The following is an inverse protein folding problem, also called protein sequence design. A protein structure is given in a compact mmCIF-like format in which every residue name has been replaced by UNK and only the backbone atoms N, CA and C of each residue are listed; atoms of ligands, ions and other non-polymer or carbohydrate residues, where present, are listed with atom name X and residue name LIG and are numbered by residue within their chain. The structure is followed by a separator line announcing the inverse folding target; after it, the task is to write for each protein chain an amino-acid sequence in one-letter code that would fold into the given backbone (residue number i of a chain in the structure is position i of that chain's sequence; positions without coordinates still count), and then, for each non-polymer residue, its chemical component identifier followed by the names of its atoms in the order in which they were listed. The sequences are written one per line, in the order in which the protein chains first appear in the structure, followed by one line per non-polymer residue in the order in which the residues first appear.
data_IF_590773326255
#
_entry.id   IF_590773326255
#
_cell.length_a   1.000
_cell.length_b   1.000
_cell.length_c   1.000
_cell.angle_alpha   90.00
_cell.angle_beta   90.00
_cell.angle_gamma   90.00
#
_symmetry.space_group_name_H-M   'P 1'
#
loop_
_entity.id
_entity.type
_entity.pdbx_description
1 polymer ?
#
# COMPACT_ATOMS: atom_id res chain seq x y z
N UNK A 1 14.58 -1.91 -30.46
CA UNK A 1 14.74 -0.50 -29.79
C UNK A 1 14.81 -0.59 -28.53
N UNK A 2 16.25 -0.18 -28.17
CA UNK A 2 16.47 -0.28 -26.42
C UNK A 2 16.07 1.04 -26.11
N UNK A 3 15.16 1.08 -24.69
CA UNK A 3 14.97 2.10 -24.14
C UNK A 3 15.65 1.85 -22.91
N UNK A 4 15.83 3.69 -22.43
CA UNK A 4 16.25 3.99 -21.37
C UNK A 4 15.30 4.51 -20.45
N UNK A 5 15.89 4.62 -19.06
CA UNK A 5 15.18 4.67 -17.93
C UNK A 5 15.90 5.52 -17.09
N UNK A 6 15.02 6.37 -16.73
CA UNK A 6 15.62 7.44 -15.22
C UNK A 6 14.42 8.12 -14.70
N UNK A 7 14.76 8.96 -13.88
CA UNK A 7 13.61 9.79 -12.58
C UNK A 7 14.05 11.53 -13.17
N UNK A 8 12.83 12.02 -13.35
CA UNK A 8 12.72 13.09 -13.20
C UNK A 8 13.24 14.22 -13.06
N UNK A 9 13.73 13.86 -11.28
CA UNK A 9 15.05 14.41 -10.44
C UNK A 9 15.87 13.71 -9.54
N UNK A 10 16.90 13.70 -9.66
CA UNK A 10 18.15 13.06 -9.13
C UNK A 10 18.16 12.94 -7.96
N UNK A 11 17.27 13.61 -6.98
CA UNK A 11 17.28 13.79 -5.55
C UNK A 11 15.88 13.60 -4.51
N UNK A 12 15.69 12.72 -3.81
CA UNK A 12 14.42 12.34 -3.18
C UNK A 12 15.19 12.57 -1.76
N UNK A 13 13.94 12.99 -1.18
CA UNK A 13 14.31 13.32 -0.03
C UNK A 13 13.41 12.44 0.53
N UNK A 14 13.76 11.21 1.58
CA UNK A 14 12.59 10.51 2.35
C UNK A 14 12.10 11.19 3.50
N UNK A 15 11.15 10.58 4.10
CA UNK A 15 10.61 10.91 5.05
C UNK A 15 11.53 10.83 5.97
N UNK A 16 11.80 11.53 7.37
CA UNK A 16 12.12 10.78 8.32
C UNK A 16 11.35 10.07 9.45
N UNK A 17 11.56 9.22 9.89
CA UNK A 17 11.13 8.09 10.90
C UNK A 17 10.50 8.28 12.06
N UNK A 18 11.03 9.23 12.63
CA UNK A 18 10.09 10.13 13.49
C UNK A 18 8.78 11.19 13.22
N UNK A 19 8.97 11.05 12.02
CA UNK A 19 7.75 12.13 11.59
C UNK A 19 6.78 10.72 10.73
N UNK A 20 7.03 9.59 10.79
CA UNK A 20 5.98 8.90 10.10
C UNK A 20 5.91 7.80 11.94
N UNK A 21 6.66 7.67 12.58
CA UNK A 21 6.10 7.79 13.80
C UNK A 21 4.85 8.10 14.84
N UNK A 22 5.17 9.49 14.41
CA UNK A 22 4.04 10.77 14.85
C UNK A 22 2.96 10.45 13.95
N UNK A 23 3.04 10.16 12.75
CA UNK A 23 1.86 10.14 12.41
C UNK A 23 1.08 8.99 12.66
N UNK A 24 1.86 7.34 12.78
CA UNK A 24 1.59 6.48 13.11
C UNK A 24 0.68 6.18 14.62
N UNK A 25 1.45 7.59 15.46
CA UNK A 25 0.89 7.37 17.10
C UNK A 25 -0.30 6.78 17.74
N UNK A 26 -1.21 6.95 17.00
CA UNK A 26 -2.55 6.24 17.86
C UNK A 26 -2.81 4.45 16.83
N UNK A 27 -1.46 4.31 16.40
CA UNK A 27 -1.60 2.81 16.62
C UNK A 27 -0.92 1.68 17.99
N UNK A 28 -1.74 1.26 18.89
CA UNK A 28 -1.60 0.93 20.34
C UNK A 28 -0.67 -0.29 20.53
N UNK A 29 0.66 0.11 19.54
CA UNK A 29 1.68 -0.89 19.71
C UNK A 29 2.50 -0.46 19.34
N UNK A 30 4.07 -0.01 20.05
CA UNK A 30 5.40 0.80 19.52
C UNK A 30 6.43 0.29 18.74
N UNK A 31 6.24 -1.42 18.98
CA UNK A 31 6.56 -2.35 17.69
C UNK A 31 5.70 -2.12 16.68
N UNK A 32 4.64 -2.18 16.46
CA UNK A 32 3.52 -2.11 15.49
C UNK A 32 4.22 -0.39 14.25
N UNK A 33 4.33 0.43 15.73
CA UNK A 33 4.43 2.00 15.04
C UNK A 33 5.31 2.08 14.54
N UNK A 34 7.12 1.28 14.95
CA UNK A 34 8.01 1.21 14.28
C UNK A 34 8.17 0.05 13.30
N UNK A 35 7.55 -0.85 13.04
CA UNK A 35 7.46 -1.50 11.72
C UNK A 35 6.61 -1.04 10.23
N UNK A 36 5.22 -0.39 10.81
CA UNK A 36 4.82 0.40 10.32
C UNK A 36 5.51 1.91 9.26
N UNK A 37 6.44 2.57 10.24
CA UNK A 37 6.97 3.82 9.72
C UNK A 37 7.81 3.26 9.20
N UNK A 38 9.00 2.09 8.66
CA UNK A 38 9.74 1.78 8.03
C UNK A 38 9.17 1.29 6.93
N UNK A 39 8.01 0.42 7.11
CA UNK A 39 7.53 0.02 5.71
C UNK A 39 7.00 1.14 4.64
N UNK A 40 6.08 2.56 6.27
CA UNK A 40 5.30 3.17 5.10
C UNK A 40 6.61 4.43 4.73
N UNK A 41 7.76 4.01 5.12
CA UNK A 41 8.79 4.70 4.12
C UNK A 41 9.52 4.54 3.12
N UNK A 42 9.57 2.84 3.21
CA UNK A 42 9.80 2.23 1.81
C UNK A 42 8.68 2.31 0.64
N UNK A 43 7.05 2.22 1.28
CA UNK A 43 5.90 2.57 0.32
C UNK A 43 6.30 4.04 0.12
N UNK A 44 6.61 5.07 0.64
CA UNK A 44 6.65 6.50 -0.02
C UNK A 44 7.68 6.56 -1.04
N UNK A 45 8.76 5.78 -1.02
CA UNK A 45 9.91 5.30 -1.89
C UNK A 45 9.71 4.89 -3.46
N UNK A 46 8.61 4.24 -3.34
CA UNK A 46 7.95 3.08 -4.32
C UNK A 46 7.05 4.00 -5.32
N UNK A 47 6.03 4.65 -4.06
CA UNK A 47 4.98 5.46 -4.87
C UNK A 47 5.90 6.79 -5.48
N UNK A 48 6.48 7.14 -5.04
CA UNK A 48 6.80 8.50 -5.13
C UNK A 48 8.22 8.63 -6.85
N UNK A 49 8.69 7.57 -6.34
CA UNK A 49 10.35 7.33 -6.79
C UNK A 49 9.96 6.52 -8.07
N UNK A 50 9.20 5.06 -7.84
CA UNK A 50 9.25 4.68 -8.97
C UNK A 50 7.89 4.85 -9.72
N UNK A 51 6.96 5.07 -9.44
CA UNK A 51 5.43 5.33 -9.99
C UNK A 51 5.06 6.43 -10.00
N UNK A 52 5.83 7.74 -9.56
CA UNK A 52 5.66 8.66 -10.06
C UNK A 52 7.19 9.69 -11.06
N UNK A 53 8.37 8.96 -10.55
CA UNK A 53 9.00 9.98 -11.10
C UNK A 53 9.84 8.83 -12.13
N UNK A 54 9.84 7.62 -12.26
CA UNK A 54 10.26 6.77 -13.34
C UNK A 54 9.97 7.27 -14.80
N UNK A 55 10.61 7.46 -15.42
CA UNK A 55 10.38 7.51 -17.16
C UNK A 55 11.27 6.59 -18.12
N UNK A 56 10.08 6.73 -18.93
CA UNK A 56 11.30 5.96 -20.26
C UNK A 56 11.38 6.99 -21.63
N UNK A 57 12.59 6.89 -21.96
CA UNK A 57 13.52 7.32 -23.01
C UNK A 57 13.81 6.37 -24.03
N UNK A 58 13.23 7.25 -25.05
CA UNK A 58 14.08 6.31 -26.55
C UNK A 58 15.34 6.31 -26.75
N UNK A 59 16.17 7.43 -26.35
CA UNK A 59 17.81 7.99 -26.46
C UNK A 59 18.09 8.19 -24.82
N UNK A 60 19.49 7.57 -24.99
CA UNK A 60 20.88 7.89 -23.66
C UNK A 60 20.18 9.55 -23.66
N UNK A 61 20.74 9.80 -22.52
CA UNK A 61 20.76 11.16 -21.95
C UNK A 61 21.29 12.43 -22.85
N UNK A 62 22.23 12.44 -23.26
CA UNK A 62 23.52 13.01 -24.06
C UNK A 62 22.95 13.38 -25.40
N UNK A 63 21.97 12.46 -26.01
CA UNK A 63 21.06 12.12 -27.04
C UNK A 63 19.30 13.05 -26.75
N UNK A 64 19.02 13.34 -25.60
CA UNK A 64 17.75 13.54 -25.89
C UNK A 64 17.74 14.97 -26.34
N UNK A 65 16.39 15.17 -27.09
CA UNK A 65 16.40 16.25 -27.68
C UNK A 65 15.27 16.93 -26.42
N UNK A 66 15.70 18.39 -26.81
CA UNK A 66 15.04 19.47 -25.58
C UNK A 66 14.01 19.67 -25.77
N UNK A 67 13.24 18.93 -26.44
CA UNK A 67 11.57 19.05 -26.83
C UNK A 67 11.23 17.95 -26.63
N UNK A 68 11.82 16.99 -26.36
CA UNK A 68 11.10 15.52 -26.11
C UNK A 68 10.43 15.52 -24.84
N UNK A 69 9.18 15.25 -24.52
CA UNK A 69 8.58 15.26 -23.15
C UNK A 69 8.74 13.82 -22.67
N UNK A 70 9.10 13.48 -21.53
CA UNK A 70 9.15 11.59 -21.30
C UNK A 70 8.08 11.14 -21.40
N UNK A 71 8.08 10.04 -21.52
CA UNK A 71 6.88 9.31 -21.37
C UNK A 71 7.04 8.42 -19.96
N UNK A 72 5.62 8.31 -19.24
CA UNK A 72 5.59 7.50 -18.28
C UNK A 72 5.98 6.18 -18.54
N UNK A 73 6.15 5.38 -17.43
CA UNK A 73 6.78 3.74 -17.30
C UNK A 73 5.79 3.03 -18.52
N UNK A 74 6.45 2.11 -19.22
CA UNK A 74 5.17 1.31 -20.64
C UNK A 74 4.47 0.99 -19.16
N UNK A 75 3.25 0.51 -19.69
CA UNK A 75 1.84 -0.07 -18.60
C UNK A 75 2.23 -0.82 -17.99
N UNK A 76 2.74 -2.40 -18.47
CA UNK A 76 3.26 -3.40 -17.68
C UNK A 76 4.00 -3.28 -16.26
N UNK A 77 5.42 -2.13 -16.92
CA UNK A 77 6.08 -1.75 -15.98
C UNK A 77 5.67 -1.23 -14.79
N UNK A 78 5.02 0.17 -15.32
CA UNK A 78 3.85 0.70 -14.41
C UNK A 78 3.10 -0.06 -13.68
N UNK A 79 2.27 -1.02 -13.80
CA UNK A 79 1.13 -1.98 -12.79
C UNK A 79 2.69 -2.98 -12.31
N UNK A 80 2.98 -3.20 -12.38
CA UNK A 80 4.00 -3.73 -11.68
C UNK A 80 4.98 -3.18 -10.19
N UNK A 81 5.24 -1.40 -10.71
CA UNK A 81 5.36 -0.72 -9.32
C UNK A 81 4.18 -1.03 -8.56
N UNK A 82 3.26 -0.20 -9.25
CA UNK A 82 1.98 -0.06 -8.61
C UNK A 82 1.61 -1.23 -7.15
N UNK A 83 1.34 -2.43 -8.24
CA UNK A 83 1.48 -3.64 -7.15
C UNK A 83 2.65 -3.97 -6.28
N UNK A 84 3.68 -3.68 -5.97
CA UNK A 84 4.68 -4.10 -5.42
C UNK A 84 4.30 -2.57 -4.26
N UNK A 85 3.62 -1.13 -4.66
CA UNK A 85 3.00 -0.34 -3.49
C UNK A 85 1.99 -0.74 -3.28
N UNK A 86 1.05 -1.86 -3.24
CA UNK A 86 -0.10 -2.30 -3.05
C UNK A 86 0.33 -3.60 -2.18
N UNK A 87 1.32 -4.06 -2.25
CA UNK A 87 1.71 -5.21 -1.31
C UNK A 87 2.24 -4.90 0.05
N UNK A 88 2.97 -3.86 0.19
CA UNK A 88 3.60 -2.86 1.12
C UNK A 88 2.72 -2.01 1.93
N UNK A 89 1.57 -1.43 0.80
CA UNK A 89 0.43 -0.95 1.75
C UNK A 89 -0.39 -2.10 2.29
N UNK A 90 -0.43 -2.97 1.98
CA UNK A 90 -1.41 -3.68 2.31
C UNK A 90 -0.89 -4.37 3.87
N UNK A 91 0.87 -4.47 3.62
CA UNK A 91 0.96 -5.05 4.98
C UNK A 91 0.85 -3.97 6.02
N UNK A 92 1.28 -2.70 5.83
CA UNK A 92 0.95 -1.72 6.97
C UNK A 92 -0.54 -1.76 7.57
N UNK A 93 -1.26 -1.45 6.34
CA UNK A 93 -3.08 -1.97 6.93
C UNK A 93 -3.06 -3.03 7.83
N UNK A 94 -2.45 -4.53 7.33
CA UNK A 94 -2.76 -5.52 8.38
C UNK A 94 -2.17 -5.68 9.78
N UNK A 95 -0.57 -4.96 9.92
CA UNK A 95 0.05 -4.28 11.08
C UNK A 95 -1.22 -3.95 11.52
N UNK A 96 -1.89 -2.60 11.27
CA UNK A 96 -2.40 -1.17 12.21
C UNK A 96 -3.60 -2.02 12.56
N UNK A 97 -4.17 -2.75 11.44
CA UNK A 97 -5.53 -3.41 11.99
C UNK A 97 -5.60 -4.34 13.23
N UNK A 98 -4.30 -5.57 13.08
CA UNK A 98 -4.41 -6.34 14.00
C UNK A 98 -3.92 -5.80 15.52
N UNK A 99 -3.00 -4.33 15.31
CA UNK A 99 -2.61 -3.91 16.85
C UNK A 99 -3.96 -3.38 17.31
N UNK A 100 -4.81 -2.84 16.83
CA UNK A 100 -5.82 -2.15 17.29
C UNK A 100 -7.04 -3.06 17.43
N UNK A 101 -6.99 -4.22 16.68
CA UNK A 101 -7.67 -5.45 17.42
C UNK A 101 -7.15 -5.94 18.65
N UNK A 102 -6.06 -6.24 18.74
CA UNK A 102 -5.94 -6.90 19.95
C UNK A 102 -5.83 -5.21 20.90
N UNK A 103 -5.35 -4.51 21.02
CA UNK A 103 -5.84 -3.52 21.65
C UNK A 103 -7.39 -3.27 22.32
N UNK A 104 -8.18 -3.42 21.38
CA UNK A 104 -9.36 -3.63 21.57
C UNK A 104 -9.69 -5.28 22.00
N UNK A 105 -9.40 -5.93 22.80
CA UNK A 105 -9.40 -7.66 22.85
C UNK A 105 -10.40 -8.42 21.96
N UNK A 106 -10.61 -8.19 20.65
CA UNK A 106 -11.52 -8.60 19.89
C UNK A 106 -11.13 -10.44 20.01
N UNK A 107 -12.45 -10.61 20.63
CA UNK A 107 -12.04 -12.42 21.57
C UNK A 107 -12.11 -13.52 20.45
N UNK A 108 -12.04 -13.40 19.45
CA UNK A 108 -11.98 -14.32 18.02
C UNK A 108 -10.80 -14.23 17.60
N UNK A 109 -9.65 -13.13 17.61
CA UNK A 109 -8.75 -13.03 17.43
C UNK A 109 -7.49 -13.57 18.50
N UNK A 110 -8.37 -13.93 19.88
CA UNK A 110 -7.24 -13.85 20.97
C UNK A 110 -6.85 -15.81 21.57
N UNK A 111 -7.60 -16.47 20.37
CA UNK A 111 -7.74 -17.64 21.30
C UNK A 111 -6.87 -18.75 19.98
N UNK A 112 -6.19 -17.94 19.17
CA UNK A 112 -4.83 -18.84 18.44
C UNK A 112 -4.01 -17.93 18.52
N UNK A 113 -3.03 -18.76 18.11
CA UNK A 113 -1.20 -18.36 17.96
C UNK A 113 -1.41 -17.11 17.57
N UNK A 114 -0.11 -16.38 17.25
CA UNK A 114 -0.10 -15.38 16.82
C UNK A 114 0.46 -15.32 15.18
N UNK A 115 0.89 -16.51 14.61
CA UNK A 115 0.90 -16.93 13.66
C UNK A 115 -0.03 -17.41 12.87
N UNK A 116 -1.01 -17.21 13.29
CA UNK A 116 -2.77 -18.04 13.01
C UNK A 116 -3.22 -16.58 12.57
N UNK A 117 -3.23 -15.26 12.88
CA UNK A 117 -3.80 -13.79 12.69
C UNK A 117 -3.94 -13.14 11.59
N UNK A 118 -4.10 -14.14 10.17
CA UNK A 118 -3.66 -13.70 9.16
C UNK A 118 -4.26 -12.71 8.80
N UNK A 119 -4.46 -12.02 7.52
CA UNK A 119 -5.73 -10.67 7.53
C UNK A 119 -6.78 -10.87 7.17
N UNK A 120 -7.12 -11.98 6.32
CA UNK A 120 -8.46 -12.38 6.79
C UNK A 120 -9.22 -12.56 7.90
N UNK A 121 -8.53 -13.25 8.71
CA UNK A 121 -8.77 -13.61 10.50
C UNK A 121 -9.31 -12.48 11.14
N UNK A 122 -8.25 -11.11 10.73
CA UNK A 122 -8.20 -10.33 11.58
C UNK A 122 -9.25 -9.26 10.64
N UNK A 123 -9.69 -9.53 9.58
CA UNK A 123 -11.01 -8.65 9.03
C UNK A 123 -12.31 -9.57 9.27
N UNK A 124 -12.14 -10.73 9.61
CA UNK A 124 -13.68 -11.28 10.48
C UNK A 124 -13.74 -11.47 11.62
N UNK A 125 -12.86 -11.11 12.50
CA UNK A 125 -12.64 -11.01 13.71
C UNK A 125 -13.64 -9.35 14.22
N UNK A 126 -13.38 -8.28 13.17
CA UNK A 126 -13.78 -7.06 13.62
C UNK A 126 -14.60 -7.17 12.98
N UNK A 127 -15.37 -7.70 11.60
CA UNK A 127 -16.83 -7.58 11.20
C UNK A 127 -17.73 -8.64 12.87
N UNK A 128 -17.56 -9.59 12.68
CA UNK A 128 -18.10 -10.23 14.20
C UNK A 128 -18.34 -9.68 14.99
N UNK A 129 -17.02 -8.85 15.65
CA UNK A 129 -17.42 -8.23 17.05
C UNK A 129 -18.70 -7.29 17.40
N UNK A 130 -19.57 -7.13 16.66
CA UNK A 130 -20.63 -6.30 16.93
C UNK A 130 -20.46 -4.55 17.42
N UNK A 131 -19.73 -4.52 19.03
CA UNK A 131 -19.43 -2.73 19.27
C UNK A 131 -18.53 -2.44 18.11
N UNK A 132 -17.35 -2.82 18.31
CA UNK A 132 -16.48 -2.51 17.02
C UNK A 132 -16.24 -2.65 15.51
N UNK A 133 -17.64 -3.31 15.18
CA UNK A 133 -17.43 -3.50 13.79
C UNK A 133 -17.92 -2.45 13.01
N UNK A 134 -18.71 -1.49 13.97
CA UNK A 134 -19.04 -0.36 13.08
C UNK A 134 -18.03 0.95 12.88
N UNK A 135 -17.04 0.76 13.23
CA UNK A 135 -15.63 1.63 13.49
C UNK A 135 -15.16 1.83 12.51
N UNK A 136 -15.30 -0.14 11.84
CA UNK A 136 -14.49 0.19 10.55
C UNK A 136 -15.56 -0.08 8.88
N UNK A 137 -16.92 0.44 9.88
CA UNK A 137 -17.58 0.26 8.50
C UNK A 137 -18.17 1.25 7.39
N UNK A 138 -17.42 2.52 7.73
CA UNK A 138 -16.94 3.05 6.44
C UNK A 138 -15.95 3.04 5.82
N UNK A 139 -14.72 1.96 5.54
CA UNK A 139 -13.82 1.41 5.29
C UNK A 139 -13.64 -0.13 4.67
N UNK A 140 -14.64 -0.53 5.25
CA UNK A 140 -14.60 -1.87 5.15
C UNK A 140 -14.26 -2.37 3.71
N UNK A 141 -14.97 -1.84 2.59
CA UNK A 141 -15.06 -2.41 1.02
C UNK A 141 -13.67 -1.87 0.68
N UNK A 142 -13.27 -1.09 1.15
CA UNK A 142 -11.37 -0.96 0.72
C UNK A 142 -10.56 -1.86 1.33
N UNK A 143 -10.91 -2.44 2.72
CA UNK A 143 -10.15 -2.99 3.20
C UNK A 143 -10.05 -4.68 2.22
N UNK A 144 -11.42 -5.00 2.31
CA UNK A 144 -12.05 -6.04 1.73
C UNK A 144 -11.15 -5.99 -0.09
N UNK A 145 -11.57 -5.16 -0.62
CA UNK A 145 -10.80 -4.59 -2.29
C UNK A 145 -9.47 -5.46 -2.22
N UNK A 146 -8.37 -4.59 -1.06
CA UNK A 146 -6.71 -4.82 -1.06
C UNK A 146 -6.48 -6.24 -0.31
N UNK A 147 -7.77 -6.93 0.42
CA UNK A 147 -7.30 -8.26 0.92
C UNK A 147 -7.05 -9.20 -0.22
N UNK A 148 -8.68 -8.97 -0.83
CA UNK A 148 -8.84 -9.27 -2.24
C UNK A 148 -7.91 -9.33 -3.27
N UNK A 149 -6.97 -8.49 -3.64
CA UNK A 149 -5.90 -7.78 -4.52
C UNK A 149 -4.35 -8.63 -4.42
N UNK A 150 -4.26 -8.78 -3.00
CA UNK A 150 -3.15 -9.62 -2.28
C UNK A 150 -2.93 -10.63 -2.71
N UNK A 151 -4.22 -11.12 -2.29
CA UNK A 151 -4.51 -12.88 -2.47
C UNK A 151 -4.30 -12.98 -4.40
N UNK A 152 -5.16 -11.77 -5.02
CA UNK A 152 -5.03 -12.32 -6.58
C UNK A 152 -3.81 -11.78 -7.37
N UNK A 153 -2.48 -12.44 -6.89
CA UNK A 153 -0.77 -11.94 -7.24
C UNK A 153 -1.07 -13.42 -8.61
N UNK A 154 -1.84 -13.99 -8.86
CA UNK A 154 -1.67 -15.06 -10.06
C UNK A 154 -1.29 -14.22 -11.72
N UNK A 155 -0.82 -14.71 -12.05
CA UNK A 155 -0.58 -14.03 -13.88
C UNK A 155 -1.27 -14.71 -14.21
N UNK A 156 -2.41 -15.56 -14.00
CA UNK A 156 -3.46 -16.19 -14.60
C UNK A 156 -4.37 -14.85 -15.05
N UNK A 157 -4.72 -14.37 -13.90
CA UNK A 157 -5.84 -13.46 -13.82
C UNK A 157 -5.71 -11.69 -14.85
N UNK A 158 -4.72 -11.83 -15.35
CA UNK A 158 -4.47 -11.20 -16.52
C UNK A 158 -4.26 -11.63 -17.77
N UNK A 159 -4.46 -12.75 -17.74
CA UNK A 159 -5.00 -13.48 -19.44
C UNK A 159 -6.07 -12.48 -20.08
N UNK A 160 -5.86 -11.94 -21.48
CA UNK A 160 -6.63 -11.12 -22.19
C UNK A 160 -7.56 -9.83 -21.60
N UNK A 161 -6.52 -9.94 -20.62
CA UNK A 161 -6.92 -8.16 -19.78
C UNK A 161 -6.44 -7.28 -20.94
N UNK A 162 -6.34 -6.04 -20.84
CA UNK A 162 -5.80 -4.75 -21.35
C UNK A 162 -4.47 -4.03 -20.22
N UNK A 163 -3.56 -3.58 -20.56
CA UNK A 163 -2.78 -3.01 -19.65
C UNK A 163 -3.60 -1.75 -18.96
N UNK A 164 -4.05 -1.08 -19.82
CA UNK A 164 -4.49 0.22 -19.52
C UNK A 164 -6.20 -0.06 -17.99
N UNK A 165 -6.87 -1.50 -18.53
CA UNK A 165 -7.15 -1.79 -17.41
C UNK A 165 -6.39 -2.14 -15.92
N UNK A 166 -5.97 -2.55 -15.70
CA UNK A 166 -4.85 -3.32 -15.33
C UNK A 166 -4.16 -2.45 -14.29
N UNK A 167 -3.84 -1.02 -14.91
CA UNK A 167 -3.23 0.17 -14.62
C UNK A 167 -4.20 1.12 -13.27
N UNK A 168 -5.67 0.76 -13.92
CA UNK A 168 -6.86 1.75 -13.78
C UNK A 168 -7.33 1.11 -12.74
N UNK A 169 -7.06 -0.39 -11.95
CA UNK A 169 -7.55 -0.72 -11.37
C UNK A 169 -6.91 -0.79 -10.13
N UNK A 170 -5.62 -0.97 -10.64
CA UNK A 170 -4.46 -0.92 -9.27
C UNK A 170 -4.35 0.62 -8.78
N UNK A 171 -4.51 1.67 -9.52
CA UNK A 171 -4.58 3.35 -9.33
C UNK A 171 -5.85 2.99 -8.05
N UNK A 172 -6.94 2.55 -8.63
CA UNK A 172 -7.57 2.36 -7.77
C UNK A 172 -7.96 1.63 -5.88
N UNK A 173 -6.66 0.73 -6.12
CA UNK A 173 -6.93 -0.14 -5.11
C UNK A 173 -5.59 0.79 -4.43
N UNK A 174 -4.24 1.28 -5.06
CA UNK A 174 -3.29 2.54 -4.40
C UNK A 174 -4.41 3.75 -3.66
N UNK A 175 -5.22 4.08 -3.97
CA UNK A 175 -5.94 5.07 -3.26
C UNK A 175 -6.90 4.92 -2.42
N UNK A 176 -6.98 3.42 -2.36
CA UNK A 176 -7.67 2.99 -1.23
C UNK A 176 -7.14 2.70 -0.02
N UNK A 177 -5.75 2.25 -0.32
CA UNK A 177 -4.31 1.93 0.62
C UNK A 177 -4.23 3.58 1.21
N UNK A 178 -4.48 4.67 0.65
CA UNK A 178 -4.39 6.04 1.31
C UNK A 178 -5.03 6.16 2.06
N UNK A 179 -6.23 6.14 2.00
CA UNK A 179 -7.83 6.34 2.85
C UNK A 179 -7.66 5.63 3.93
N UNK A 180 -6.99 4.39 3.57
CA UNK A 180 -6.81 3.21 4.74
C UNK A 180 -6.06 4.08 5.79
N UNK A 181 -4.58 4.26 5.05
CA UNK A 181 -3.59 4.82 6.11
C UNK A 181 -4.43 6.12 6.94
N UNK A 182 -5.16 7.33 6.42
CA UNK A 182 -5.59 8.01 7.14
C UNK A 182 -6.26 7.57 8.17
N UNK A 183 -7.32 6.80 7.87
CA UNK A 183 -8.53 6.49 9.06
C UNK A 183 -7.43 5.61 10.05
N UNK A 184 -6.50 4.80 10.11
CA UNK A 184 -5.68 3.87 10.78
C UNK A 184 -4.84 5.19 11.70
N UNK A 185 -4.50 5.83 10.98
CA UNK A 185 -3.70 7.21 12.01
C UNK A 185 -4.75 8.03 12.24
N UNK A 186 -5.83 8.16 12.25
CA UNK A 186 -7.19 8.93 12.93
C UNK A 186 -8.05 7.99 14.25
N UNK A 187 -7.98 6.62 13.78
CA UNK A 187 -8.62 5.63 14.67
C UNK A 187 -7.62 5.55 16.07
N UNK A 188 -8.98 6.01 16.75
CA UNK A 188 -7.95 6.44 18.48
C UNK A 188 -7.70 4.75 18.93
N UNK A 189 -7.13 4.42 19.73
CA UNK A 189 -6.82 3.55 20.66
C UNK A 189 -7.98 3.25 21.50
N UNK A 190 -8.58 2.15 21.75
CA UNK A 190 -9.50 1.86 22.56
C UNK A 190 -9.46 1.92 24.32
#
# INVERSE_FOLDING_TARGET
MSRWFDFSNDEYQFHELGALRAKWRKVPSHDAVNAIAEAHQYYDFLKTMIVGRVQSWSHPVDDRESWFKPTPLVLSARSGAISSCISVGSSIIECAMRAHAENRKLRELMKNKPEHRTFGKVIYAWKKHGVYSSEIATVIDDIEKIHGRRNDIHLYASFGRSWEDVVNEETDILAAIEKLFDFFQGLDPA
#
